data_IF_657486392679
#
_entry.id   IF_657486392679
#
_cell.length_a   1.000
_cell.length_b   1.000
_cell.length_c   1.000
_cell.angle_alpha   90.00
_cell.angle_beta   90.00
_cell.angle_gamma   90.00
#
_symmetry.space_group_name_H-M   'P 1'
#
loop_
_entity.id
_entity.type
_entity.pdbx_description
1 polymer ?
#
# COMPACT_ATOMS: atom_id res chain seq x y z
N UNK A 1 79.28 -7.21 0.84
CA UNK A 1 78.10 -6.51 0.70
C UNK A 1 77.35 -7.21 -0.53
N UNK A 2 76.07 -7.09 -0.57
CA UNK A 2 74.89 -8.02 -1.63
C UNK A 2 74.34 -9.25 -1.04
N UNK A 3 73.12 -9.93 -1.18
CA UNK A 3 72.15 -9.16 -1.44
C UNK A 3 70.67 -9.58 -0.38
N UNK A 4 70.14 -8.82 -0.01
CA UNK A 4 68.47 -9.45 0.70
C UNK A 4 67.98 -9.49 -0.36
N UNK A 5 67.10 -10.07 -0.45
CA UNK A 5 65.47 -10.43 -0.82
C UNK A 5 65.36 -11.52 -1.49
N UNK A 6 64.03 -12.52 -1.11
CA UNK A 6 63.85 -13.74 -1.39
C UNK A 6 62.66 -13.92 -0.80
N UNK A 7 61.56 -13.71 -1.70
CA UNK A 7 60.26 -14.62 -1.90
C UNK A 7 59.46 -14.31 -0.60
N UNK A 8 58.85 -13.04 -0.20
CA UNK A 8 57.28 -12.70 0.00
C UNK A 8 56.27 -12.49 -1.04
N UNK A 9 55.87 -13.35 -1.55
CA UNK A 9 55.25 -13.57 -2.92
C UNK A 9 54.43 -14.63 -2.68
N UNK A 10 53.11 -14.81 -1.80
CA UNK A 10 52.14 -16.22 -1.91
C UNK A 10 50.95 -15.94 -1.11
N UNK A 11 50.47 -14.80 -1.14
CA UNK A 11 49.07 -14.90 0.02
C UNK A 11 48.11 -13.18 -0.83
N UNK A 12 47.88 -13.38 -2.57
CA UNK A 12 47.02 -12.69 -2.81
C UNK A 12 46.25 -13.19 -4.26
N UNK A 13 44.68 -14.77 -3.83
CA UNK A 13 44.23 -15.47 -4.49
C UNK A 13 43.31 -15.47 -4.02
N UNK A 14 42.47 -14.73 -3.07
CA UNK A 14 41.04 -15.05 -2.26
C UNK A 14 39.80 -13.76 -2.44
N UNK A 15 39.94 -13.02 -3.25
CA UNK A 15 39.44 -11.62 -3.27
C UNK A 15 38.03 -11.72 -4.18
N UNK A 16 37.68 -12.96 -4.71
CA UNK A 16 36.82 -13.71 -6.07
C UNK A 16 35.69 -13.97 -5.61
N UNK A 17 35.46 -14.20 -4.53
CA UNK A 17 34.72 -15.23 -4.10
C UNK A 17 33.11 -14.53 -3.19
N UNK A 18 32.94 -13.19 -2.60
CA UNK A 18 32.33 -12.51 -1.95
C UNK A 18 30.78 -12.30 -2.49
N UNK A 19 30.24 -12.00 -3.95
CA UNK A 19 29.82 -11.55 -4.53
C UNK A 19 28.13 -12.85 -4.64
N UNK A 20 28.60 -13.99 -4.60
CA UNK A 20 27.37 -15.10 -4.89
C UNK A 20 26.36 -15.10 -3.35
N UNK A 21 27.08 -15.10 -2.25
CA UNK A 21 26.88 -15.53 -1.16
C UNK A 21 25.54 -14.25 -0.74
N UNK A 22 25.46 -13.30 -1.12
CA UNK A 22 25.22 -12.08 -0.15
C UNK A 22 23.87 -11.94 -1.02
N UNK A 23 23.54 -11.77 -1.95
CA UNK A 23 22.29 -12.13 -2.50
C UNK A 23 20.73 -12.60 -2.03
N UNK A 24 21.20 -13.66 -1.91
CA UNK A 24 20.16 -14.92 -0.75
C UNK A 24 20.11 -14.28 0.53
N UNK A 25 21.18 -13.74 1.04
CA UNK A 25 21.34 -13.46 2.64
C UNK A 25 20.73 -12.04 2.73
N UNK A 26 20.64 -11.10 1.98
CA UNK A 26 20.20 -9.78 1.64
C UNK A 26 18.49 -9.98 1.56
N UNK A 27 18.27 -11.02 0.59
CA UNK A 27 16.58 -11.51 0.71
C UNK A 27 16.01 -11.69 2.02
N UNK A 28 16.99 -12.97 2.41
CA UNK A 28 16.26 -13.52 3.78
C UNK A 28 16.59 -12.03 4.79
N UNK A 29 17.47 -10.96 5.04
CA UNK A 29 17.35 -10.07 5.53
C UNK A 29 16.12 -9.38 5.28
N UNK A 30 15.97 -8.85 4.17
CA UNK A 30 13.96 -7.90 3.34
C UNK A 30 13.34 -9.18 4.28
N UNK A 31 13.24 -10.41 4.06
CA UNK A 31 11.86 -11.03 4.68
C UNK A 31 11.94 -10.63 6.17
N UNK A 32 13.08 -11.12 6.60
CA UNK A 32 12.89 -10.55 8.62
C UNK A 32 12.30 -9.31 8.85
N UNK A 33 12.50 -8.29 8.00
CA UNK A 33 12.10 -6.88 7.91
C UNK A 33 10.59 -6.75 7.68
N UNK A 34 10.06 -7.85 6.47
CA UNK A 34 8.55 -7.67 6.38
C UNK A 34 7.87 -8.55 7.32
N UNK A 35 8.52 -9.79 8.15
CA UNK A 35 8.24 -10.42 8.57
C UNK A 35 7.85 -9.86 10.00
N UNK A 36 8.31 -8.32 10.27
CA UNK A 36 8.74 -7.86 11.71
C UNK A 36 8.01 -6.64 11.18
N UNK A 37 7.19 -6.50 10.58
CA UNK A 37 6.29 -5.23 10.04
C UNK A 37 6.68 -3.63 9.35
N UNK A 38 8.16 -4.20 9.31
CA UNK A 38 9.14 -3.37 8.92
C UNK A 38 9.73 -2.84 7.54
N UNK A 39 7.93 -2.19 6.81
CA UNK A 39 8.22 -2.49 5.66
C UNK A 39 9.14 -1.76 4.95
N UNK A 40 8.86 -0.52 5.85
CA UNK A 40 10.46 0.93 4.98
C UNK A 40 11.61 -0.02 5.44
N UNK A 41 11.64 -0.33 6.05
CA UNK A 41 13.41 -1.22 5.80
C UNK A 41 13.69 -2.71 4.89
N UNK A 42 12.44 -2.98 4.44
CA UNK A 42 12.21 -4.24 3.61
C UNK A 42 12.18 -3.91 2.35
N UNK A 43 11.55 -3.15 1.87
CA UNK A 43 11.39 -1.67 0.95
C UNK A 43 12.88 -1.60 0.16
N UNK A 44 13.39 -0.28 1.15
CA UNK A 44 15.06 -0.23 1.24
C UNK A 44 15.84 -1.48 0.42
N UNK A 45 15.75 -2.60 1.32
CA UNK A 45 16.70 -3.94 0.82
C UNK A 45 15.94 -4.26 -0.73
N UNK A 46 15.11 -4.39 -0.62
CA UNK A 46 14.25 -4.98 -1.89
C UNK A 46 14.62 -3.87 -3.45
N UNK A 47 14.55 -2.50 -2.69
CA UNK A 47 15.51 -1.92 -4.44
C UNK A 47 16.44 -2.10 -4.46
N UNK A 48 17.41 -2.29 -3.23
CA UNK A 48 19.02 -2.77 -3.88
C UNK A 48 19.21 -4.25 -4.29
N UNK A 49 18.23 -5.44 -4.33
CA UNK A 49 18.56 -6.51 -4.78
C UNK A 49 17.72 -5.89 -6.21
N UNK A 50 16.77 -5.38 -6.66
CA UNK A 50 15.76 -5.11 -7.42
C UNK A 50 17.04 -5.11 -9.05
N UNK A 51 18.22 -4.85 -8.82
CA UNK A 51 19.32 -4.34 -10.51
C UNK A 51 19.80 -5.40 -10.41
N UNK A 52 20.07 -6.69 -9.33
CA UNK A 52 20.31 -8.03 -9.49
C UNK A 52 19.88 -8.77 -9.66
N UNK A 53 18.35 -8.45 -9.80
CA UNK A 53 17.32 -9.69 -10.23
C UNK A 53 17.43 -10.96 -10.71
N UNK A 54 18.33 -10.81 -11.63
CA UNK A 54 18.21 -11.93 -12.81
C UNK A 54 19.78 -12.98 -12.35
N UNK A 55 19.98 -12.32 -11.57
CA UNK A 55 21.41 -13.58 -10.55
C UNK A 55 20.49 -14.54 -9.54
N UNK A 56 19.07 -14.41 -9.13
CA UNK A 56 18.34 -14.86 -8.28
C UNK A 56 17.75 -16.33 -9.43
N UNK A 57 17.99 -17.53 -8.71
CA UNK A 57 17.42 -18.90 -9.75
C UNK A 57 15.95 -18.26 -9.28
N UNK A 58 15.14 -18.64 -10.24
CA UNK A 58 13.32 -18.39 -10.32
C UNK A 58 12.66 -18.83 -9.07
N UNK A 59 12.63 -19.61 -8.45
CA UNK A 59 12.39 -20.03 -7.29
C UNK A 59 12.35 -18.48 -6.33
N UNK A 60 13.36 -18.61 -6.76
CA UNK A 60 13.58 -17.07 -5.60
C UNK A 60 13.77 -15.43 -5.94
N UNK A 61 13.41 -15.22 -7.52
CA UNK A 61 12.63 -13.96 -8.32
C UNK A 61 11.48 -14.54 -7.72
N UNK A 62 10.80 -15.54 -7.89
CA UNK A 62 9.37 -15.27 -7.42
C UNK A 62 8.91 -14.85 -5.87
N UNK A 63 9.63 -15.19 -5.17
CA UNK A 63 9.85 -14.96 -3.52
C UNK A 63 10.13 -13.19 -3.23
N UNK A 64 11.17 -13.48 -4.22
CA UNK A 64 11.41 -11.44 -3.76
C UNK A 64 10.46 -10.97 -4.61
N UNK A 65 9.77 -11.28 -5.63
CA UNK A 65 8.50 -10.48 -6.79
C UNK A 65 7.44 -10.50 -5.44
N UNK A 66 7.21 -11.57 -4.92
CA UNK A 66 5.83 -11.55 -3.43
C UNK A 66 5.98 -10.91 -2.95
N UNK A 67 7.02 -10.72 -2.16
CA UNK A 67 7.68 -10.28 -1.04
C UNK A 67 7.92 -8.31 -1.33
N UNK A 68 8.31 -8.54 -2.53
CA UNK A 68 8.67 -6.70 -2.41
C UNK A 68 7.01 -6.23 -3.01
N UNK A 69 6.28 -7.10 -3.81
CA UNK A 69 4.60 -6.66 -3.82
C UNK A 69 3.72 -6.04 -2.94
N UNK A 70 3.87 -7.71 -1.42
CA UNK A 70 3.21 -7.61 -0.10
C UNK A 70 4.10 -6.51 0.03
N UNK A 71 5.13 -5.94 0.03
CA UNK A 71 5.45 -4.86 1.20
C UNK A 71 4.77 -3.63 0.21
N UNK A 72 4.82 -3.31 -0.71
CA UNK A 72 4.24 -1.92 -1.14
C UNK A 72 2.66 -2.36 -1.07
N UNK A 73 2.11 -3.05 -0.93
CA UNK A 73 0.97 -3.39 -0.73
C UNK A 73 0.48 -2.70 0.49
N UNK A 74 1.73 -3.10 1.64
CA UNK A 74 1.55 -2.81 3.02
C UNK A 74 1.48 -1.38 2.93
N UNK A 75 2.43 -0.83 2.26
CA UNK A 75 2.89 0.71 2.97
C UNK A 75 2.10 1.27 1.92
N UNK A 76 1.19 1.11 0.82
CA UNK A 76 -0.32 1.74 0.71
C UNK A 76 -1.27 1.76 1.37
N UNK A 77 -1.42 0.53 2.66
CA UNK A 77 -2.27 0.76 3.22
C UNK A 77 -1.83 1.50 4.62
N UNK A 78 -0.89 2.43 4.65
CA UNK A 78 -0.17 3.43 5.76
C UNK A 78 0.18 5.01 5.21
N UNK A 79 -0.26 4.52 3.56
CA UNK A 79 0.50 6.07 3.22
C UNK A 79 -1.32 7.30 3.81
N UNK A 80 -0.58 7.98 3.84
CA UNK A 80 -1.38 9.10 3.72
C UNK A 80 -2.26 9.22 2.58
N UNK A 81 -3.54 9.69 2.31
CA UNK A 81 -4.31 9.74 1.25
C UNK A 81 -4.05 11.15 0.81
N UNK A 82 -3.01 10.93 -0.39
CA UNK A 82 -2.99 12.13 -1.33
C UNK A 82 -4.21 12.32 -2.17
N UNK A 83 -3.89 13.11 -3.13
CA UNK A 83 -5.15 13.73 -4.89
C UNK A 83 -4.15 13.62 -5.57
N UNK A 84 -4.88 13.09 -6.72
CA UNK A 84 -4.42 13.20 -8.19
C UNK A 84 -2.88 12.21 -8.37
N UNK A 85 -2.40 12.97 -9.37
CA UNK A 85 -0.88 11.73 -9.61
C UNK A 85 0.03 11.76 -8.41
N UNK A 86 -0.15 12.74 -7.60
CA UNK A 86 1.24 12.82 -6.50
C UNK A 86 0.54 12.14 -5.26
N UNK A 87 -0.68 11.18 -5.23
CA UNK A 87 -1.14 10.33 -3.76
C UNK A 87 0.26 9.38 -3.91
N UNK A 88 0.77 8.97 -2.84
CA UNK A 88 1.77 7.86 -2.79
C UNK A 88 0.99 6.66 -2.32
N UNK A 89 -0.68 6.88 -2.14
CA UNK A 89 -1.10 5.58 -2.03
C UNK A 89 -1.07 4.86 -3.42
N UNK A 90 -1.87 5.48 -4.14
CA UNK A 90 -1.47 4.96 -5.85
C UNK A 90 -0.08 4.66 -6.15
N UNK A 91 1.11 4.86 -6.04
CA UNK A 91 2.23 4.88 -6.31
C UNK A 91 2.53 3.35 -6.02
N UNK A 92 2.28 2.99 -4.25
CA UNK A 92 2.54 2.11 -4.05
C UNK A 92 1.63 0.57 -4.40
N UNK A 93 0.46 0.95 -4.60
CA UNK A 93 -0.63 -0.03 -5.21
C UNK A 93 -0.32 -0.11 -6.16
N UNK A 94 0.06 0.51 -7.57
CA UNK A 94 0.82 0.41 -8.92
C UNK A 94 1.83 -0.59 -8.80
N UNK A 95 2.92 -0.32 -7.94
CA UNK A 95 4.36 -1.12 -7.64
C UNK A 95 3.94 -2.34 -7.55
N UNK A 96 2.70 -2.59 -6.10
CA UNK A 96 2.40 -3.72 -5.63
C UNK A 96 1.92 -4.53 -6.70
N UNK A 97 0.77 -4.26 -7.56
CA UNK A 97 0.04 -5.05 -8.67
C UNK A 97 1.33 -5.30 -9.97
N UNK A 98 2.45 -4.66 -9.69
CA UNK A 98 3.17 -5.11 -11.29
C UNK A 98 4.13 -6.14 -10.48
N UNK A 99 4.69 -6.19 -9.50
CA UNK A 99 5.61 -7.29 -8.42
C UNK A 99 4.87 -8.30 -8.04
N UNK A 100 3.22 -8.33 -8.11
CA UNK A 100 2.74 -9.39 -7.44
C UNK A 100 2.08 -10.04 -8.79
N UNK A 101 2.07 -9.45 -10.27
CA UNK A 101 1.84 -10.01 -11.28
C UNK A 101 2.97 -10.66 -12.00
N UNK A 102 4.74 -10.40 -11.37
CA UNK A 102 5.59 -11.03 -11.34
C UNK A 102 5.62 -12.16 -11.22
N UNK A 103 5.40 -12.52 -9.90
CA UNK A 103 5.38 -13.16 -8.57
C UNK A 103 3.86 -14.68 -8.94
N UNK A 104 3.13 -14.27 -9.85
CA UNK A 104 2.19 -14.75 -9.95
C UNK A 104 2.18 -15.89 -11.68
N UNK A 105 3.01 -15.05 -12.33
CA UNK A 105 3.90 -15.14 -13.74
C UNK A 105 4.80 -16.32 -13.67
N UNK A 106 5.91 -16.27 -12.57
CA UNK A 106 6.53 -16.83 -12.95
C UNK A 106 6.34 -18.45 -11.75
N UNK A 107 5.50 -18.17 -10.51
CA UNK A 107 4.82 -19.72 -10.21
C UNK A 107 4.43 -20.42 -11.07
N UNK A 108 3.56 -19.70 -11.91
CA UNK A 108 3.13 -20.15 -13.09
C UNK A 108 4.01 -21.05 -13.99
N UNK A 109 4.93 -20.48 -14.49
CA UNK A 109 6.00 -21.50 -15.16
C UNK A 109 6.79 -22.26 -14.36
N UNK A 110 7.14 -21.73 -13.16
CA UNK A 110 8.00 -22.46 -12.35
C UNK A 110 7.45 -22.68 -10.51
N UNK A 111 6.52 -23.82 -10.15
CA UNK A 111 6.09 -23.83 -9.13
C UNK A 111 6.68 -24.47 -8.36
N UNK A 112 6.75 -23.46 -7.09
CA UNK A 112 7.25 -24.18 -6.09
C UNK A 112 8.27 -22.38 -5.25
N UNK A 113 8.35 -21.71 -5.59
CA UNK A 113 8.94 -20.28 -5.15
C UNK A 113 8.26 -19.54 -4.14
N UNK A 114 6.34 -19.69 -3.90
CA UNK A 114 5.85 -19.40 -2.85
C UNK A 114 5.31 -20.50 -1.93
N UNK A 115 4.93 -20.49 -1.16
CA UNK A 115 4.21 -21.83 -0.52
C UNK A 115 2.70 -21.12 -0.88
N UNK A 116 2.04 -22.44 -0.44
CA UNK A 116 0.32 -22.51 -0.81
C UNK A 116 -0.49 -21.70 0.07
N UNK A 117 -0.19 -21.06 1.21
CA UNK A 117 -0.78 -20.01 1.75
C UNK A 117 -0.22 -18.79 1.03
N UNK A 118 1.26 -18.28 0.98
CA UNK A 118 1.56 -17.14 -0.33
C UNK A 118 1.31 -16.87 -1.33
N UNK A 119 0.29 -18.04 -1.75
CA UNK A 119 -0.55 -18.46 -3.30
C UNK A 119 -2.06 -17.63 -3.25
N UNK A 120 -2.68 -17.77 -2.23
CA UNK A 120 -3.89 -17.79 -2.02
C UNK A 120 -3.82 -16.23 -1.40
N UNK A 121 -2.96 -15.71 -0.44
CA UNK A 121 -2.64 -14.24 -0.55
C UNK A 121 -2.77 -13.31 -1.56
N UNK A 122 -1.87 -14.11 -2.21
CA UNK A 122 -1.40 -13.31 -3.76
C UNK A 122 -2.29 -13.36 -4.50
N UNK A 123 -3.45 -14.18 -4.61
CA UNK A 123 -4.69 -14.03 -5.73
C UNK A 123 -5.76 -13.04 -5.01
N UNK A 124 -5.38 -12.90 -3.64
CA UNK A 124 -6.95 -12.39 -2.88
C UNK A 124 -5.99 -10.87 -3.01
N UNK A 125 -5.06 -10.92 -3.24
CA UNK A 125 -4.31 -9.53 -3.34
C UNK A 125 -4.28 -8.62 -4.81
N UNK A 126 -3.68 -9.38 -5.69
CA UNK A 126 -4.03 -9.02 -7.35
C UNK A 126 -6.15 -9.02 -7.25
N UNK A 127 -6.38 -9.74 -6.44
CA UNK A 127 -7.91 -9.47 -6.69
C UNK A 127 -8.05 -7.97 -6.24
N UNK A 128 -7.70 -7.70 -4.98
CA UNK A 128 -8.25 -6.14 -4.80
C UNK A 128 -7.52 -5.08 -5.50
N UNK A 129 -6.33 -5.62 -5.86
CA UNK A 129 -5.20 -4.16 -6.71
C UNK A 129 -6.18 -4.37 -8.03
N UNK A 130 -6.72 -5.03 -8.91
CA UNK A 130 -7.23 -5.41 -9.90
C UNK A 130 -8.46 -4.74 -10.05
N UNK A 131 -9.37 -4.43 -8.81
CA UNK A 131 -10.55 -3.46 -8.70
C UNK A 131 -10.43 -1.87 -9.34
N UNK A 132 -8.76 -1.32 -9.00
CA UNK A 132 -8.90 -0.14 -8.95
C UNK A 132 -8.43 0.40 -10.70
N UNK A 133 -8.18 -0.62 -11.59
CA UNK A 133 -7.88 -0.57 -12.72
C UNK A 133 -8.99 -0.73 -13.38
N UNK A 134 -9.54 -1.73 -13.28
CA UNK A 134 -11.01 -2.40 -14.05
C UNK A 134 -11.91 -2.48 -13.47
N UNK A 135 -12.75 -2.14 -12.45
CA UNK A 135 -13.60 -1.73 -11.75
C UNK A 135 -14.28 -0.41 -11.92
N UNK A 136 -13.48 0.86 -12.63
CA UNK A 136 -14.17 2.09 -12.71
C UNK A 136 -15.05 1.95 -13.75
N UNK A 137 -15.39 1.06 -14.63
CA UNK A 137 -16.91 0.79 -15.25
C UNK A 137 -18.00 0.64 -14.48
N UNK A 138 -18.12 -0.01 -13.57
CA UNK A 138 -19.04 -0.07 -12.25
C UNK A 138 -19.15 0.47 -11.52
N UNK A 139 -17.67 1.28 -10.86
CA UNK A 139 -17.72 2.27 -10.10
C UNK A 139 -18.01 4.25 -9.85
N UNK A 140 -18.63 4.28 -11.36
CA UNK A 140 -19.86 5.35 -11.94
C UNK A 140 -20.61 5.53 -11.46
N UNK A 141 -21.16 6.00 -9.54
CA UNK A 141 -22.22 6.54 -9.49
C UNK A 141 -22.77 7.62 -10.36
N UNK A 142 -23.62 8.10 -10.30
CA UNK A 142 -24.37 8.56 -11.67
C UNK A 142 -23.64 10.00 -11.55
N UNK A 143 -23.58 10.85 -12.36
CA UNK A 143 -22.94 12.32 -12.17
C UNK A 143 -24.33 12.75 -11.51
N UNK A 144 -24.34 13.04 -10.32
CA UNK A 144 -25.32 14.14 -9.86
C UNK A 144 -25.93 15.26 -10.37
N UNK A 145 -26.33 15.51 -11.37
CA UNK A 145 -26.38 16.80 -11.91
C UNK A 145 -26.70 17.41 -10.72
N UNK A 146 -25.93 18.84 -10.52
CA UNK A 146 -26.32 19.67 -9.92
C UNK A 146 -27.86 20.08 -9.64
N UNK A 147 -28.97 19.71 -9.24
CA UNK A 147 -30.11 20.32 -9.16
C UNK A 147 -30.54 21.25 -8.03
N UNK A 148 -30.15 22.30 -8.78
CA UNK A 148 -30.40 23.80 -7.69
C UNK A 148 -31.93 23.92 -7.93
N UNK A 149 -32.47 23.87 -6.49
CA UNK A 149 -33.86 24.02 -6.26
C UNK A 149 -34.19 25.34 -6.13
N UNK A 150 -33.98 26.19 -7.14
CA UNK A 150 -34.33 27.61 -7.61
C UNK A 150 -35.87 27.91 -7.73
N UNK A 151 -36.47 28.15 -6.39
CA UNK A 151 -37.70 29.21 -6.31
C UNK A 151 -38.77 28.89 -7.94
N UNK A 152 -39.93 28.86 -7.58
CA UNK A 152 -41.16 29.87 -6.62
C UNK A 152 -42.41 29.24 -7.03
N UNK A 153 -43.65 30.27 -6.19
CA UNK A 153 -43.84 30.84 -5.32
C UNK A 153 -44.84 30.58 -3.62
N UNK A 154 -44.56 31.34 -2.87
CA UNK A 154 -45.63 31.13 -2.10
C UNK A 154 -47.38 31.69 -2.36
N UNK A 155 -48.12 31.43 -2.03
CA UNK A 155 -49.36 31.93 -2.04
C UNK A 155 -50.22 32.05 -0.62
N UNK A 156 -50.04 32.87 0.09
CA UNK A 156 -50.78 34.01 0.74
C UNK A 156 -49.74 35.18 1.35
N UNK A 157 -50.78 36.41 2.04
CA UNK A 157 -49.91 37.34 2.24
C UNK A 157 -50.58 37.13 3.91
N UNK A 158 -49.92 38.06 4.52
CA UNK A 158 -50.64 38.59 5.43
C UNK A 158 -51.37 40.00 5.34
N UNK A 159 -52.03 40.74 5.94
CA UNK A 159 -51.59 41.76 7.05
C UNK A 159 -52.83 41.91 8.11
N UNK A 160 -52.00 42.12 9.30
CA UNK A 160 -51.97 43.36 9.94
C UNK A 160 -52.96 43.38 11.42
N UNK A 161 -51.97 43.83 12.93
CA UNK A 161 -52.32 44.50 13.96
C UNK A 161 -53.78 44.25 14.95
N UNK A 162 -53.40 43.94 15.99
CA UNK A 162 -53.23 44.45 17.04
C UNK A 162 -53.17 43.93 18.43
N UNK A 163 -52.93 44.87 19.41
CA UNK A 163 -52.40 44.88 20.54
C UNK A 163 -52.63 45.99 21.43
N UNK A 164 -52.69 45.49 23.09
CA UNK A 164 -53.48 44.67 24.05
C UNK A 164 -54.52 45.14 24.57
N UNK A 165 -55.41 44.76 26.34
CA UNK A 165 -54.32 44.15 27.36
C UNK A 165 -54.91 43.87 28.17
N UNK A 166 -54.89 43.46 29.28
CA UNK A 166 -54.76 43.06 30.47
C UNK A 166 -56.09 41.82 30.97
N UNK A 167 -56.18 40.82 32.24
CA UNK A 167 -55.72 41.49 33.65
C UNK A 167 -55.21 40.18 34.05
N UNK A 168 -54.93 40.37 35.69
CA UNK A 168 -53.99 39.39 36.34
C UNK A 168 -55.08 38.24 37.32
N UNK A 169 -54.58 38.46 38.31
CA UNK A 169 -53.82 37.20 38.79
C UNK A 169 -53.86 36.01 39.34
N UNK A 170 -52.39 35.33 39.96
CA UNK A 170 -52.80 34.40 41.14
C UNK A 170 -53.37 32.96 40.39
N UNK A 171 -53.13 31.76 40.80
CA UNK A 171 -52.14 31.31 42.57
C UNK A 171 -51.92 29.65 42.28
N UNK A 172 -50.70 29.26 42.81
CA UNK A 172 -50.11 28.26 43.59
C UNK A 172 -50.53 27.67 44.67
N UNK A 173 -51.11 26.69 45.25
CA UNK A 173 -49.82 25.71 45.07
C UNK A 173 -50.52 23.72 45.32
N UNK A 174 -50.57 22.73 46.04
CA UNK A 174 -49.43 22.29 46.38
C UNK A 174 -48.90 21.08 46.63
N UNK A 175 -47.80 20.62 46.56
CA UNK A 175 -47.33 19.14 46.96
C UNK A 175 -47.51 18.05 47.58
N UNK A 176 -46.81 17.04 47.93
CA UNK A 176 -47.24 15.44 48.49
C UNK A 176 -48.56 15.05 48.89
N UNK A 177 -48.45 13.73 48.65
CA UNK A 177 -47.47 12.23 49.25
C UNK A 177 -47.05 11.45 48.46
#
# INVERSE_FOLDING_TARGET
MRRLVSSFILLSSSALASGCATYAQDLDRARGHYEANRFEQALALFRVLEHDLDSFPLPQQAQYAYLRGMTDYRLAGLAPQGTGVADPRKGYRDNARHWLGLAAAIEKQTPGGITSEQKIRLSETLTDLNRDVFGGAEALPDSGAATDPAAQPDPSAEPSAAEPPADAPAEPPPPTL
#
